data_IF_375543897793
#
_entry.id   IF_375543897793
#
_cell.length_a   1.000
_cell.length_b   1.000
_cell.length_c   1.000
_cell.angle_alpha   90.00
_cell.angle_beta   90.00
_cell.angle_gamma   90.00
#
_symmetry.space_group_name_H-M   'P 1'
#
loop_
_entity.id
_entity.type
_entity.pdbx_description
1 polymer ?
#
# COMPACT_ATOMS: atom_id res chain seq x y z
N UNK A 1 25.04 24.44 22.04
CA UNK A 1 24.59 22.90 21.17
C UNK A 1 24.54 24.03 20.53
N UNK A 2 25.07 23.14 18.72
CA UNK A 2 24.76 23.54 17.63
C UNK A 2 23.52 22.79 16.97
N UNK A 3 23.10 24.01 15.89
CA UNK A 3 22.05 23.23 15.15
C UNK A 3 21.86 21.86 14.41
N UNK A 4 23.37 21.57 13.95
CA UNK A 4 24.22 20.28 13.73
C UNK A 4 23.80 19.09 14.66
N UNK A 5 23.78 19.36 15.99
CA UNK A 5 23.91 18.49 17.02
C UNK A 5 22.54 17.93 17.36
N UNK A 6 21.61 19.09 17.13
CA UNK A 6 20.01 19.15 17.76
C UNK A 6 19.05 18.17 16.97
N UNK A 7 19.81 18.44 15.61
CA UNK A 7 19.02 17.71 13.93
C UNK A 7 18.86 16.76 14.74
N UNK A 8 19.71 15.70 15.29
CA UNK A 8 19.52 14.14 14.44
C UNK A 8 18.36 13.55 15.50
N UNK A 9 18.12 14.32 16.92
CA UNK A 9 16.66 14.46 17.97
C UNK A 9 15.48 14.62 17.58
N UNK A 10 15.59 15.78 16.69
CA UNK A 10 14.26 16.40 16.00
C UNK A 10 14.14 15.24 14.95
N UNK A 11 15.08 14.93 13.87
CA UNK A 11 14.43 13.64 13.24
C UNK A 11 14.06 12.32 13.72
N UNK A 12 14.33 12.25 15.18
CA UNK A 12 14.05 11.12 15.45
C UNK A 12 12.50 10.73 15.43
N UNK A 13 11.58 11.34 15.95
CA UNK A 13 10.34 11.29 15.44
C UNK A 13 9.60 11.08 13.73
N UNK A 14 10.62 11.81 13.26
CA UNK A 14 10.00 11.50 11.74
C UNK A 14 10.41 10.51 10.89
N UNK A 15 9.91 9.90 9.80
CA UNK A 15 10.21 9.21 8.51
C UNK A 15 11.01 9.86 7.60
N UNK A 16 11.23 11.14 7.62
CA UNK A 16 11.76 11.89 6.88
C UNK A 16 13.16 12.85 6.98
N UNK A 17 14.10 12.60 6.25
CA UNK A 17 15.63 13.54 6.47
C UNK A 17 14.83 14.85 5.70
N UNK A 18 14.74 16.05 6.37
CA UNK A 18 14.49 17.50 6.05
C UNK A 18 15.28 18.89 5.79
N UNK A 19 15.63 18.74 4.61
CA UNK A 19 16.44 20.09 4.13
C UNK A 19 15.55 20.97 3.96
N UNK A 20 15.74 22.50 4.26
CA UNK A 20 14.78 23.33 4.33
C UNK A 20 15.88 24.83 4.25
N UNK A 21 15.32 26.08 3.13
CA UNK A 21 16.04 26.67 2.43
C UNK A 21 14.96 28.47 2.49
N UNK A 22 15.95 29.10 3.05
CA UNK A 22 15.17 30.15 3.47
C UNK A 22 15.66 31.33 2.92
N UNK A 23 14.80 32.38 1.95
CA UNK A 23 14.91 33.51 1.49
C UNK A 23 13.86 34.60 1.59
N UNK A 24 14.66 35.81 2.09
CA UNK A 24 13.70 36.79 2.68
C UNK A 24 13.07 37.30 1.33
N UNK A 25 12.00 37.73 0.95
CA UNK A 25 11.13 38.25 -0.23
C UNK A 25 11.57 39.65 0.12
N UNK A 26 11.32 40.31 -1.24
CA UNK A 26 11.27 41.99 -1.06
C UNK A 26 10.38 42.35 -0.95
N UNK A 27 10.69 43.39 0.04
CA UNK A 27 9.39 44.13 0.72
C UNK A 27 8.97 45.30 -0.19
N UNK A 28 7.74 44.99 -0.44
CA UNK A 28 7.33 46.18 -0.95
C UNK A 28 6.51 47.34 0.12
N UNK A 29 6.20 48.76 -0.14
CA UNK A 29 5.93 49.52 0.38
C UNK A 29 3.80 49.28 0.99
N UNK A 30 4.04 49.37 2.39
CA UNK A 30 2.84 48.89 3.11
C UNK A 30 2.37 47.04 2.99
N UNK A 31 3.22 46.38 2.36
CA UNK A 31 3.27 44.71 2.79
C UNK A 31 4.18 44.26 4.25
N UNK A 32 3.61 43.79 4.77
CA UNK A 32 4.56 42.78 5.79
C UNK A 32 5.80 42.04 5.09
N UNK A 33 6.97 42.08 6.08
CA UNK A 33 8.24 40.95 5.26
C UNK A 33 8.13 39.45 5.24
N UNK A 34 7.99 39.40 4.15
CA UNK A 34 8.05 37.66 3.78
C UNK A 34 8.49 36.98 3.67
N UNK A 35 8.99 35.74 3.99
CA UNK A 35 9.92 34.27 3.80
C UNK A 35 9.60 33.65 2.89
N UNK A 36 10.32 33.32 2.02
CA UNK A 36 10.38 32.15 1.03
C UNK A 36 10.96 30.71 1.97
N UNK A 37 10.31 29.71 1.71
CA UNK A 37 10.84 28.35 2.51
C UNK A 37 10.50 27.63 1.96
N UNK A 38 11.83 26.85 1.46
CA UNK A 38 11.52 25.35 0.50
C UNK A 38 12.23 24.37 1.53
N UNK A 39 11.21 23.62 1.67
CA UNK A 39 11.92 21.87 1.99
C UNK A 39 11.53 20.77 1.18
N UNK A 40 12.58 20.31 2.03
CA UNK A 40 12.70 18.86 0.87
C UNK A 40 12.38 18.05 1.73
N UNK A 41 11.72 17.02 1.63
CA UNK A 41 11.64 15.38 2.37
C UNK A 41 12.46 14.11 1.81
N UNK A 42 13.32 13.60 2.48
CA UNK A 42 13.72 12.49 1.45
C UNK A 42 13.27 11.20 2.90
N UNK A 43 12.65 10.03 2.16
CA UNK A 43 12.28 9.06 3.05
C UNK A 43 14.08 8.60 3.46
N UNK A 44 13.99 8.35 5.12
CA UNK A 44 15.00 8.26 5.47
C UNK A 44 15.98 7.14 5.46
N UNK A 45 14.52 5.96 5.83
CA UNK A 45 15.25 4.36 6.17
C UNK A 45 15.40 3.77 4.66
N UNK A 46 15.33 4.52 3.55
CA UNK A 46 15.42 3.94 2.51
C UNK A 46 15.55 5.38 1.48
N UNK A 47 16.60 5.68 1.07
CA UNK A 47 16.80 6.99 0.44
C UNK A 47 16.58 5.69 -1.56
N UNK A 48 15.70 7.15 -1.70
CA UNK A 48 15.13 7.16 -3.20
C UNK A 48 13.88 6.19 -3.36
N UNK A 49 13.29 5.56 -2.25
CA UNK A 49 11.72 5.33 -2.25
C UNK A 49 10.42 6.64 -2.37
N UNK A 50 10.91 7.62 -1.63
CA UNK A 50 10.19 8.91 -1.55
C UNK A 50 10.85 10.58 -1.53
N UNK A 51 10.47 11.02 -2.27
CA UNK A 51 11.14 12.48 -2.02
C UNK A 51 9.77 13.43 -2.11
N UNK A 52 9.82 14.44 -1.49
CA UNK A 52 8.73 15.58 -2.04
C UNK A 52 9.40 17.09 -1.91
N UNK A 53 9.18 18.09 -2.18
CA UNK A 53 9.15 19.32 -1.73
C UNK A 53 8.23 20.22 -2.45
N UNK A 54 8.24 21.09 -1.20
CA UNK A 54 7.01 22.05 -0.97
C UNK A 54 7.59 23.56 -0.58
N UNK A 55 7.05 24.42 -1.54
CA UNK A 55 7.41 25.73 -1.43
C UNK A 55 6.19 26.53 -0.26
N UNK A 56 6.81 27.54 0.78
CA UNK A 56 5.62 28.35 1.21
C UNK A 56 5.85 29.50 1.67
N UNK A 57 5.03 30.26 1.69
CA UNK A 57 5.61 31.92 1.64
C UNK A 57 5.03 32.21 3.29
N UNK A 58 6.03 32.64 4.24
CA UNK A 58 5.71 32.78 5.63
C UNK A 58 5.56 34.52 5.80
N UNK A 59 4.89 35.25 6.47
CA UNK A 59 4.35 36.09 7.18
C UNK A 59 5.50 36.51 8.08
N UNK A 60 6.76 36.98 8.21
CA UNK A 60 7.53 36.88 9.28
C UNK A 60 7.58 38.04 10.38
N UNK A 61 6.62 38.68 10.43
CA UNK A 61 5.63 39.46 11.56
C UNK A 61 4.82 38.27 12.50
N UNK A 62 3.87 37.80 11.97
CA UNK A 62 2.80 37.04 12.48
C UNK A 62 2.83 35.50 12.52
N UNK A 63 3.92 34.84 11.55
CA UNK A 63 4.60 33.57 11.31
C UNK A 63 3.15 32.95 10.67
N UNK A 64 1.95 33.57 9.84
CA UNK A 64 1.31 33.06 9.12
C UNK A 64 1.78 32.29 8.10
N UNK A 65 1.20 31.40 7.37
CA UNK A 65 1.68 30.78 5.93
C UNK A 65 0.61 31.10 4.95
N UNK A 66 0.81 32.47 4.21
CA UNK A 66 0.14 32.55 2.96
C UNK A 66 -0.07 32.17 2.12
N UNK A 67 1.13 31.46 1.56
CA UNK A 67 1.18 30.27 -0.11
C UNK A 67 1.36 29.39 0.67
N UNK A 68 1.17 27.79 0.17
CA UNK A 68 1.96 26.43 0.03
C UNK A 68 1.47 26.04 -0.95
N UNK A 69 2.58 25.48 -1.63
CA UNK A 69 2.30 24.83 -2.69
C UNK A 69 3.61 23.75 -2.75
N UNK A 70 3.44 22.15 -3.53
CA UNK A 70 4.15 20.89 -3.68
C UNK A 70 4.39 21.55 -4.92
N UNK A 71 6.14 21.71 -4.52
CA UNK A 71 6.36 21.74 -6.17
C UNK A 71 6.95 20.19 -6.62
N UNK A 72 7.29 19.67 -6.11
CA UNK A 72 7.65 18.18 -6.54
C UNK A 72 7.01 16.97 -5.87
N UNK A 73 6.32 15.94 -6.08
CA UNK A 73 6.11 14.57 -5.67
C UNK A 73 6.74 13.12 -6.31
N UNK A 74 7.17 12.75 -5.71
CA UNK A 74 7.52 11.03 -6.11
C UNK A 74 6.34 10.87 -6.75
N UNK A 75 6.55 10.13 -7.72
CA UNK A 75 5.83 9.71 -9.40
C UNK A 75 4.68 8.68 -8.60
N UNK A 76 5.27 7.61 -7.80
CA UNK A 76 4.39 6.65 -7.56
C UNK A 76 3.35 7.17 -6.78
N UNK A 77 3.43 8.55 -5.61
CA UNK A 77 2.20 8.77 -4.74
C UNK A 77 1.42 9.62 -5.67
N UNK A 78 1.57 9.83 -6.64
CA UNK A 78 0.94 11.09 -7.14
C UNK A 78 -0.52 10.61 -7.70
N UNK A 79 -1.22 9.37 -7.59
CA UNK A 79 -2.30 9.20 -7.78
C UNK A 79 -3.13 9.53 -6.28
N UNK A 80 -2.53 9.18 -5.55
CA UNK A 80 -3.40 8.53 -4.37
C UNK A 80 -3.34 9.67 -3.48
N UNK A 81 -1.78 10.36 -3.22
CA UNK A 81 -1.85 11.56 -2.72
C UNK A 81 -1.74 12.73 -2.62
N UNK A 82 -1.45 13.20 -3.99
CA UNK A 82 -1.52 14.68 -5.04
C UNK A 82 -3.08 15.49 -4.47
N UNK A 83 -4.12 14.26 -5.68
CA UNK A 83 -5.32 14.92 -5.21
C UNK A 83 -5.90 15.76 -3.45
N UNK A 84 -5.15 14.83 -2.64
CA UNK A 84 -5.02 15.31 -0.98
C UNK A 84 -4.67 16.50 -0.91
N UNK A 85 -3.42 16.87 -1.33
CA UNK A 85 -2.49 17.90 -1.07
C UNK A 85 -2.67 19.22 -2.16
N UNK A 86 -3.34 18.93 -3.15
CA UNK A 86 -4.36 20.05 -3.57
C UNK A 86 -5.24 20.46 -2.87
N UNK A 87 -6.12 19.61 -2.36
CA UNK A 87 -7.07 19.89 -1.33
C UNK A 87 -6.50 20.94 -0.35
N UNK A 88 -5.27 20.92 0.28
CA UNK A 88 -4.65 21.39 1.63
C UNK A 88 -4.21 22.97 0.72
N UNK A 89 -3.52 22.91 -0.75
CA UNK A 89 -2.93 23.99 -0.89
C UNK A 89 -3.59 24.93 -1.69
N UNK A 90 -4.66 24.25 -2.28
CA UNK A 90 -5.67 25.09 -2.83
C UNK A 90 -6.57 26.17 -1.68
N UNK A 91 -6.77 24.97 -0.33
CA UNK A 91 -8.23 25.54 0.24
C UNK A 91 -9.37 25.33 -0.07
N UNK A 92 -9.08 24.34 -0.77
CA UNK A 92 -10.66 23.80 -1.32
C UNK A 92 -11.01 22.26 -0.01
N UNK A 93 -10.44 23.33 1.20
CA UNK A 93 -11.08 22.28 2.45
C UNK A 93 -11.47 23.03 3.50
N UNK A 94 -11.26 22.51 4.95
CA UNK A 94 -11.98 22.87 6.30
C UNK A 94 -10.92 23.83 6.24
N UNK A 95 -11.16 25.18 7.11
CA UNK A 95 -10.03 25.91 7.87
C UNK A 95 -8.87 25.21 8.32
N UNK A 96 -9.04 24.33 9.14
CA UNK A 96 -8.28 23.61 10.04
C UNK A 96 -7.28 23.18 9.19
N UNK A 97 -7.38 22.60 7.60
CA UNK A 97 -6.61 21.77 6.72
C UNK A 97 -6.07 22.99 5.71
N UNK A 98 -6.19 24.07 5.68
CA UNK A 98 -6.56 25.17 4.38
C UNK A 98 -4.74 25.51 5.06
N UNK A 99 -3.54 25.05 3.73
CA UNK A 99 -2.55 25.55 4.12
C UNK A 99 -1.80 25.04 5.24
N UNK A 100 -1.99 23.72 5.70
CA UNK A 100 -1.64 23.12 7.07
C UNK A 100 -0.36 22.35 6.59
N UNK A 101 0.48 22.91 6.92
CA UNK A 101 2.18 22.03 6.42
C UNK A 101 2.37 20.60 7.35
N UNK A 102 1.71 21.02 8.63
CA UNK A 102 1.65 19.56 9.74
C UNK A 102 1.46 18.29 9.29
N UNK A 103 -0.33 18.96 8.87
CA UNK A 103 -1.27 17.72 7.89
C UNK A 103 -0.78 17.42 6.07
N UNK A 104 -0.03 18.20 5.62
CA UNK A 104 0.66 17.95 4.46
C UNK A 104 1.80 16.80 4.64
N UNK A 105 2.44 17.33 5.75
CA UNK A 105 3.81 16.21 6.05
C UNK A 105 3.47 14.88 6.76
N UNK A 106 2.65 15.01 7.86
CA UNK A 106 1.85 13.77 8.06
C UNK A 106 1.04 12.69 6.74
N UNK A 107 0.62 13.49 6.39
CA UNK A 107 -0.16 12.60 4.91
C UNK A 107 0.80 11.76 4.20
N UNK A 108 1.75 12.72 3.86
CA UNK A 108 3.27 11.85 3.20
C UNK A 108 3.75 10.87 3.65
N UNK A 109 3.93 10.99 5.15
CA UNK A 109 3.89 10.34 6.00
C UNK A 109 3.52 8.96 5.91
N UNK A 110 2.06 9.25 6.02
CA UNK A 110 1.59 7.73 6.29
C UNK A 110 1.26 7.25 4.89
N UNK A 111 1.21 7.92 3.54
CA UNK A 111 1.12 7.58 2.44
C UNK A 111 2.59 6.83 2.18
N UNK A 112 3.43 6.83 2.63
CA UNK A 112 4.43 6.11 3.22
C UNK A 112 4.81 4.59 3.56
N UNK A 113 4.24 5.35 5.10
CA UNK A 113 3.93 3.72 5.54
C UNK A 113 3.45 2.75 5.42
N UNK A 114 1.68 3.01 4.73
CA UNK A 114 0.94 2.09 3.97
C UNK A 114 1.66 1.57 2.58
N UNK A 115 2.12 2.71 1.66
CA UNK A 115 2.70 1.90 0.36
C UNK A 115 3.76 0.87 0.89
N UNK A 116 4.59 0.95 1.46
CA UNK A 116 5.84 0.11 2.16
C UNK A 116 5.03 -1.26 2.83
N UNK A 117 3.96 -1.40 3.69
CA UNK A 117 3.41 -2.19 3.71
C UNK A 117 2.90 -2.61 2.83
N UNK A 118 2.33 -2.38 1.94
CA UNK A 118 1.60 -2.95 0.45
C UNK A 118 2.46 -3.39 -0.21
N UNK A 119 3.54 -2.57 -0.51
CA UNK A 119 5.15 -2.67 -1.30
C UNK A 119 5.16 -4.37 -1.27
N UNK A 120 5.60 -4.58 0.33
CA UNK A 120 6.18 -6.14 0.86
C UNK A 120 5.20 -6.83 0.41
N UNK A 121 4.13 -6.79 0.71
CA UNK A 121 2.50 -7.94 0.73
C UNK A 121 2.59 -8.28 -1.16
N UNK A 122 2.28 -7.32 -1.65
CA UNK A 122 3.17 -7.65 -3.30
C UNK A 122 4.39 -8.80 -3.45
N UNK A 123 5.03 -8.41 -3.19
CA UNK A 123 6.76 -8.95 -3.12
C UNK A 123 6.08 -10.62 -2.50
N UNK A 124 5.74 -10.24 -1.02
CA UNK A 124 5.69 -11.70 -0.60
C UNK A 124 4.39 -12.83 -1.38
N UNK A 125 2.98 -12.23 -2.09
CA UNK A 125 2.22 -12.54 -2.85
C UNK A 125 3.19 -13.30 -4.33
N UNK A 126 3.57 -12.72 -4.77
CA UNK A 126 4.55 -12.58 -6.18
C UNK A 126 5.76 -14.07 -6.00
N UNK A 127 6.46 -13.71 -4.63
CA UNK A 127 7.16 -14.94 -4.14
C UNK A 127 6.43 -16.08 -3.99
N UNK A 128 5.31 -16.50 -3.42
CA UNK A 128 4.54 -17.54 -2.87
C UNK A 128 3.32 -17.88 -3.98
N UNK A 129 3.02 -17.29 -4.86
CA UNK A 129 1.74 -17.20 -6.35
C UNK A 129 2.26 -16.79 -7.53
N UNK A 130 3.25 -16.46 -7.71
CA UNK A 130 3.54 -15.16 -9.14
C UNK A 130 3.51 -16.37 -10.24
N UNK A 131 3.50 -17.62 -10.03
CA UNK A 131 3.24 -18.40 -11.17
C UNK A 131 2.22 -19.51 -10.95
N UNK A 132 1.51 -19.93 -12.20
CA UNK A 132 0.84 -21.39 -12.36
C UNK A 132 1.30 -22.58 -11.19
N UNK A 133 2.37 -22.51 -10.96
CA UNK A 133 2.70 -23.53 -10.55
C UNK A 133 3.18 -23.71 -9.09
N UNK A 134 3.29 -22.67 -8.66
CA UNK A 134 3.55 -22.09 -7.23
C UNK A 134 2.33 -21.62 -6.72
N UNK A 135 0.85 -21.59 -7.46
CA UNK A 135 -0.35 -21.45 -7.12
C UNK A 135 -0.70 -23.01 -6.65
N UNK A 136 -0.60 -24.05 -7.21
CA UNK A 136 -1.32 -25.17 -7.50
C UNK A 136 -0.44 -25.65 -5.89
N UNK A 137 0.95 -25.59 -6.32
CA UNK A 137 2.17 -26.44 -5.30
C UNK A 137 0.96 -25.33 -3.75
N UNK A 138 1.37 -24.50 -3.50
CA UNK A 138 0.77 -23.85 -2.12
C UNK A 138 -0.87 -24.23 -1.81
N UNK A 139 -2.09 -24.56 -3.20
CA UNK A 139 -2.69 -24.69 -2.69
C UNK A 139 -2.64 -26.69 -2.53
N UNK A 140 -1.94 -27.24 -2.83
CA UNK A 140 -1.77 -29.00 -2.59
C UNK A 140 -0.93 -28.61 -0.91
N UNK A 141 -0.46 -28.02 -0.61
CA UNK A 141 0.21 -27.86 0.91
C UNK A 141 -1.11 -27.33 1.85
N UNK A 142 -1.96 -26.80 1.44
CA UNK A 142 -3.20 -26.27 2.41
C UNK A 142 -3.96 -27.18 2.52
N UNK A 143 -4.13 -28.18 1.32
CA UNK A 143 -5.19 -29.37 1.64
C UNK A 143 -4.29 -30.37 2.56
N UNK A 144 -3.35 -30.59 2.71
CA UNK A 144 -2.74 -31.55 2.87
C UNK A 144 -2.77 -30.98 4.85
N UNK A 145 -2.42 -29.63 4.87
CA UNK A 145 -2.02 -29.32 5.88
C UNK A 145 -3.54 -29.31 6.66
N UNK A 146 -4.60 -29.39 6.17
CA UNK A 146 -6.30 -29.37 6.51
C UNK A 146 -6.42 -30.71 7.04
N UNK A 147 -5.60 -31.70 6.28
CA UNK A 147 -6.11 -33.44 6.51
C UNK A 147 -5.44 -33.64 7.92
N UNK A 148 -4.35 -32.73 8.48
CA UNK A 148 -3.34 -33.48 9.77
C UNK A 148 -3.81 -32.87 11.02
N UNK A 149 -5.05 -32.20 11.26
CA UNK A 149 -5.51 -31.97 12.19
C UNK A 149 -6.26 -33.10 13.55
N UNK A 150 -5.28 -33.70 14.16
CA UNK A 150 -5.69 -33.69 16.12
C UNK A 150 -4.52 -34.54 16.92
N UNK A 151 -3.57 -34.43 17.69
CA UNK A 151 -3.47 -33.82 18.37
C UNK A 151 -1.77 -33.69 18.09
N UNK A 152 -1.03 -32.08 19.10
CA UNK A 152 0.32 -32.15 19.56
C UNK A 152 1.37 -33.12 20.20
N UNK A 153 2.17 -33.41 19.08
CA UNK A 153 3.60 -33.39 20.02
C UNK A 153 4.70 -33.06 19.23
N UNK A 154 5.90 -33.08 19.37
CA UNK A 154 6.77 -31.34 19.12
C UNK A 154 7.93 -32.09 17.90
N UNK A 155 8.70 -31.10 17.50
CA UNK A 155 9.75 -31.20 16.65
C UNK A 155 10.13 -31.26 15.61
N UNK A 156 10.86 -30.12 15.00
CA UNK A 156 11.82 -30.42 13.62
C UNK A 156 11.02 -29.85 12.77
N UNK A 157 11.24 -28.60 11.96
CA UNK A 157 12.00 -28.17 11.33
C UNK A 157 13.08 -26.73 11.43
N UNK A 158 13.59 -26.39 12.37
CA UNK A 158 14.27 -24.94 12.01
C UNK A 158 14.92 -24.69 10.52
N UNK A 159 13.84 -23.92 10.52
CA UNK A 159 14.74 -22.70 9.08
C UNK A 159 14.10 -21.89 7.94
N UNK A 160 12.74 -21.56 8.19
CA UNK A 160 11.99 -20.48 7.44
C UNK A 160 12.10 -19.43 7.98
N UNK A 161 12.64 -18.87 9.30
CA UNK A 161 12.03 -17.20 9.98
C UNK A 161 12.98 -16.15 9.45
N UNK A 162 13.82 -16.94 8.00
CA UNK A 162 14.63 -15.34 7.64
C UNK A 162 14.65 -15.10 5.68
N UNK A 163 13.86 -16.00 5.28
CA UNK A 163 13.50 -16.09 3.92
C UNK A 163 12.78 -14.67 3.72
N UNK A 164 11.31 -14.87 4.25
CA UNK A 164 10.35 -14.29 4.50
C UNK A 164 9.81 -12.79 4.07
N UNK A 165 10.51 -12.11 4.05
CA UNK A 165 11.11 -10.59 4.35
C UNK A 165 12.21 -9.60 3.75
N UNK A 166 12.44 -10.23 2.76
CA UNK A 166 13.72 -10.28 1.80
C UNK A 166 13.04 -9.53 0.73
N UNK A 167 12.59 -8.54 0.75
CA UNK A 167 12.00 -7.22 -0.10
C UNK A 167 13.31 -6.10 -0.54
N UNK A 168 13.84 -6.61 -1.42
CA UNK A 168 14.92 -5.82 -1.83
C UNK A 168 14.13 -3.92 -2.52
N UNK A 169 14.89 -3.08 -1.73
CA UNK A 169 14.78 -1.94 -2.45
C UNK A 169 14.08 -1.34 -3.75
N UNK A 170 14.51 -2.56 -5.02
CA UNK A 170 14.22 -2.65 -6.35
C UNK A 170 12.85 -2.87 -6.45
N UNK A 171 12.27 -4.14 -5.45
CA UNK A 171 11.13 -4.39 -5.38
C UNK A 171 10.07 -3.48 -4.95
N UNK A 172 10.66 -2.79 -3.66
CA UNK A 172 9.80 -1.72 -3.36
C UNK A 172 9.45 -0.76 -4.54
N UNK A 173 10.40 0.16 -5.12
CA UNK A 173 10.18 0.69 -5.84
C UNK A 173 9.39 0.20 -7.00
N UNK A 174 9.17 -0.93 -7.25
CA UNK A 174 8.56 -1.38 -8.47
C UNK A 174 7.15 -1.64 -7.79
N UNK A 175 7.20 -1.93 -6.72
CA UNK A 175 5.49 -1.92 -6.15
C UNK A 175 4.85 -0.82 -5.65
N UNK A 176 5.41 0.19 -5.19
CA UNK A 176 5.16 1.31 -4.56
C UNK A 176 3.93 1.96 -4.69
N UNK A 177 4.04 2.18 -5.97
CA UNK A 177 2.78 3.19 -6.70
C UNK A 177 1.51 2.02 -7.15
N UNK A 178 1.80 0.92 -7.20
CA UNK A 178 0.67 -0.34 -7.24
C UNK A 178 -0.55 -0.09 -6.61
N UNK A 179 -1.71 -0.62 -7.12
CA UNK A 179 -2.74 -0.44 -6.46
C UNK A 179 -3.86 -1.51 -6.63
N UNK A 180 -2.83 -2.39 -7.43
CA UNK A 180 -3.53 -3.90 -8.11
C UNK A 180 -2.61 -4.81 -8.17
N UNK A 181 -2.77 -6.19 -7.70
CA UNK A 181 -1.97 -7.74 -8.14
C UNK A 181 -2.65 -8.75 -8.87
N UNK A 182 -2.40 -8.73 -10.01
CA UNK A 182 -3.32 -10.02 -10.63
C UNK A 182 -2.09 -11.15 -10.16
N UNK A 183 -3.23 -12.33 -10.10
CA UNK A 183 -2.98 -13.50 -9.69
C UNK A 183 -3.44 -14.18 -10.78
N UNK A 184 -2.18 -15.47 -11.57
CA UNK A 184 -2.88 -16.04 -12.43
C UNK A 184 -3.31 -17.99 -11.53
N UNK A 185 -4.13 -18.18 -11.86
CA UNK A 185 -4.98 -19.20 -11.23
C UNK A 185 -4.72 -20.17 -12.34
N UNK A 186 -4.40 -21.46 -12.73
CA UNK A 186 -4.53 -22.17 -14.10
C UNK A 186 -6.03 -23.01 -13.31
N UNK A 187 -6.65 -23.49 -14.41
CA UNK A 187 -6.62 -24.45 -14.63
C UNK A 187 -6.92 -25.34 -14.34
N UNK A 188 -7.47 -26.91 -13.20
CA UNK A 188 -7.28 -27.95 -13.08
C UNK A 188 -6.51 -29.15 -14.21
N UNK A 189 -6.80 -28.82 -15.36
CA UNK A 189 -6.62 -29.14 -16.16
C UNK A 189 -5.10 -29.33 -17.58
N UNK A 190 -4.44 -29.54 -18.22
CA UNK A 190 -4.12 -29.15 -19.08
C UNK A 190 -4.45 -28.35 -20.51
N UNK A 191 -4.16 -26.77 -20.48
CA UNK A 191 -5.11 -26.64 -21.11
C UNK A 191 -6.30 -25.74 -21.07
N UNK A 192 -6.72 -26.24 -19.95
CA UNK A 192 -7.89 -25.44 -19.01
C UNK A 192 -8.23 -23.72 -18.87
N UNK A 193 -9.18 -23.02 -19.22
CA UNK A 193 -9.55 -21.95 -19.24
C UNK A 193 -8.71 -21.55 -17.67
N UNK A 194 -8.03 -20.34 -18.00
CA UNK A 194 -7.23 -19.65 -16.70
C UNK A 194 -8.17 -18.77 -16.04
N UNK A 195 -7.92 -18.86 -14.53
CA UNK A 195 -8.87 -17.67 -13.78
C UNK A 195 -7.98 -16.74 -13.16
N UNK A 196 -8.31 -15.42 -13.11
CA UNK A 196 -7.39 -14.79 -12.55
C UNK A 196 -7.91 -13.88 -11.26
N UNK A 197 -7.00 -13.96 -10.09
CA UNK A 197 -7.49 -13.14 -8.87
C UNK A 197 -6.31 -11.93 -8.78
N UNK A 198 -7.64 -10.70 -8.98
CA UNK A 198 -7.40 -9.90 -8.60
C UNK A 198 -7.20 -8.81 -7.22
N UNK A 199 -6.10 -8.59 -6.67
CA UNK A 199 -5.81 -8.17 -5.24
C UNK A 199 -5.92 -6.56 -5.82
N UNK A 200 -6.97 -5.54 -5.05
CA UNK A 200 -6.80 -4.08 -5.13
C UNK A 200 -6.21 -3.49 -3.82
N UNK A 201 -5.78 -2.79 -3.28
CA UNK A 201 -5.62 -2.10 -2.40
C UNK A 201 -5.28 -0.45 -2.80
N UNK A 202 -6.33 0.32 -2.24
CA UNK A 202 -6.19 1.85 -2.19
C UNK A 202 -5.92 2.49 -0.47
N UNK A 203 -5.03 3.56 -1.00
CA UNK A 203 -4.72 4.71 0.02
C UNK A 203 -5.42 5.73 0.09
N UNK A 204 -6.42 6.09 1.02
CA UNK A 204 -7.47 7.25 1.14
C UNK A 204 -7.09 8.29 2.05
N UNK A 205 -7.00 9.70 2.32
CA UNK A 205 -6.98 10.42 3.32
C UNK A 205 -8.20 10.86 4.23
N UNK A 206 -8.13 10.78 5.43
CA UNK A 206 -9.27 11.90 6.10
C UNK A 206 -8.71 13.23 6.46
N UNK A 207 -9.32 14.47 7.16
CA UNK A 207 -9.09 15.61 7.66
C UNK A 207 -7.98 15.95 7.97
N UNK A 208 -7.27 14.65 9.11
CA UNK A 208 -5.86 14.47 9.38
C UNK A 208 -4.77 14.71 8.50
N UNK A 209 -5.45 14.09 7.56
CA UNK A 209 -3.91 13.28 6.81
C UNK A 209 -3.72 12.05 7.36
N UNK A 210 -4.48 11.16 8.29
CA UNK A 210 -4.32 9.94 8.50
C UNK A 210 -4.58 9.02 7.33
N UNK A 211 -4.05 7.87 6.57
CA UNK A 211 -4.30 6.71 5.63
C UNK A 211 -5.33 5.90 6.09
N UNK A 212 -6.00 5.87 5.54
CA UNK A 212 -7.28 5.09 5.13
C UNK A 212 -6.53 3.78 4.11
N UNK A 213 -6.68 2.87 4.99
CA UNK A 213 -6.76 1.51 3.59
C UNK A 213 -7.63 0.99 3.10
N UNK A 214 -8.20 0.47 1.69
CA UNK A 214 -9.00 -0.31 1.61
C UNK A 214 -8.32 -1.43 0.15
N UNK A 215 -8.37 -2.56 1.15
CA UNK A 215 -8.34 -3.75 0.24
C UNK A 215 -9.31 -4.45 0.07
N UNK A 216 -9.38 -5.21 -1.38
CA UNK A 216 -10.72 -5.56 -1.99
C UNK A 216 -10.08 -6.70 -2.69
N UNK A 217 -10.99 -7.74 -3.03
CA UNK A 217 -10.59 -8.53 -3.96
C UNK A 217 -11.63 -8.77 -5.29
N UNK A 218 -11.10 -9.14 -6.36
CA UNK A 218 -11.99 -9.45 -8.16
C UNK A 218 -11.15 -10.53 -8.77
N UNK A 219 -12.37 -11.78 -8.94
CA UNK A 219 -12.22 -12.44 -9.87
C UNK A 219 -12.04 -12.08 -11.21
N UNK A 220 -11.47 -12.66 -12.26
CA UNK A 220 -11.80 -12.70 -13.44
C UNK A 220 -12.30 -14.19 -13.72
N UNK A 221 -12.93 -14.64 -14.36
CA UNK A 221 -13.23 -16.45 -14.64
C UNK A 221 -13.74 -16.60 -15.81
N UNK A 222 -13.20 -17.47 -16.69
CA UNK A 222 -13.99 -17.30 -18.24
C UNK A 222 -15.07 -17.50 -17.97
N UNK A 223 -16.17 -16.91 -19.55
CA UNK A 223 -17.59 -16.93 -19.85
C UNK A 223 -18.12 -17.86 -19.43
N UNK A 224 -17.86 -19.33 -19.85
CA UNK A 224 -18.23 -20.39 -19.30
C UNK A 224 -18.33 -21.13 -17.94
N UNK A 225 -17.69 -20.36 -17.22
CA UNK A 225 -18.04 -20.80 -16.04
C UNK A 225 -18.58 -20.05 -15.25
N UNK A 226 -19.37 -18.65 -15.88
CA UNK A 226 -19.59 -17.78 -15.26
C UNK A 226 -21.58 -18.38 -15.93
N UNK A 227 -21.35 -19.14 -17.03
CA UNK A 227 -23.13 -19.63 -16.94
C UNK A 227 -22.99 -21.14 -16.44
N UNK A 228 -22.42 -21.29 -16.32
CA UNK A 228 -22.22 -22.81 -15.42
C UNK A 228 -22.58 -22.57 -13.80
N UNK A 229 -21.72 -21.37 -12.94
CA UNK A 229 -22.26 -20.73 -12.11
C UNK A 229 -23.88 -20.66 -11.69
N UNK A 230 -24.91 -21.48 -11.64
CA UNK A 230 -26.23 -21.53 -11.66
C UNK A 230 -26.33 -21.15 -10.02
N UNK A 231 -25.56 -21.20 -9.27
CA UNK A 231 -25.47 -20.93 -8.04
C UNK A 231 -25.23 -19.20 -7.61
N UNK A 232 -24.38 -18.78 -8.64
CA UNK A 232 -23.73 -17.72 -8.38
C UNK A 232 -22.63 -17.07 -7.17
N UNK A 233 -21.86 -18.45 -6.97
CA UNK A 233 -20.74 -18.66 -5.73
C UNK A 233 -19.80 -17.83 -6.31
N UNK A 234 -19.20 -17.73 -7.45
CA UNK A 234 -18.16 -16.62 -8.01
C UNK A 234 -18.40 -15.17 -7.58
N UNK A 235 -19.86 -14.70 -7.37
CA UNK A 235 -19.81 -13.36 -6.96
C UNK A 235 -19.90 -13.11 -5.98
N UNK A 236 -19.66 -14.49 -4.57
CA UNK A 236 -19.42 -14.58 -3.82
C UNK A 236 -18.18 -13.73 -3.11
N UNK A 237 -17.19 -14.19 -4.04
CA UNK A 237 -15.60 -14.39 -3.21
C UNK A 237 -15.40 -13.21 -3.34
N UNK A 238 -15.85 -11.83 -3.63
CA UNK A 238 -15.22 -10.59 -2.56
C UNK A 238 -15.73 -10.62 -1.45
N UNK A 239 -16.92 -11.14 -1.20
CA UNK A 239 -17.13 -11.43 0.17
C UNK A 239 -16.77 -12.09 1.01
N UNK A 240 -16.44 -13.18 0.92
CA UNK A 240 -15.55 -14.54 1.43
C UNK A 240 -14.30 -13.68 1.97
N UNK A 241 -13.36 -12.73 1.07
CA UNK A 241 -12.32 -12.33 1.48
C UNK A 241 -12.41 -11.48 2.47
N UNK A 242 -13.54 -10.40 2.23
CA UNK A 242 -13.60 -9.47 2.92
C UNK A 242 -14.00 -10.39 4.46
N UNK A 243 -14.37 -11.27 5.33
CA UNK A 243 -15.50 -11.99 5.79
C UNK A 243 -13.98 -13.02 6.89
N UNK A 244 -12.90 -13.46 5.71
CA UNK A 244 -11.57 -13.58 5.98
C UNK A 244 -10.80 -12.82 6.71
N UNK A 245 -10.53 -11.57 5.82
CA UNK A 245 -10.20 -10.61 6.91
C UNK A 245 -10.73 -9.81 8.23
N UNK A 246 -11.85 -9.49 8.04
CA UNK A 246 -12.55 -9.07 9.19
C UNK A 246 -12.85 -10.20 10.44
N UNK A 247 -12.43 -11.37 9.87
CA UNK A 247 -12.45 -12.63 10.93
C UNK A 247 -10.79 -12.68 11.50
N UNK A 248 -9.82 -11.61 11.47
CA UNK A 248 -8.75 -11.70 11.76
C UNK A 248 -7.55 -12.12 10.87
N UNK A 249 -8.13 -12.71 9.67
CA UNK A 249 -7.05 -13.67 9.13
C UNK A 249 -6.00 -12.69 8.45
N UNK A 250 -4.89 -13.07 8.66
CA UNK A 250 -4.13 -12.40 7.51
C UNK A 250 -4.08 -11.94 6.07
N UNK A 251 -4.12 -10.88 5.65
CA UNK A 251 -4.42 -10.62 3.88
C UNK A 251 -3.81 -11.87 3.13
N UNK A 252 -2.13 -11.93 3.27
CA UNK A 252 -1.67 -13.25 2.32
C UNK A 252 -2.38 -14.48 2.55
N UNK A 253 -2.61 -14.70 3.78
CA UNK A 253 -3.45 -15.98 4.55
C UNK A 253 -4.52 -15.90 3.44
N UNK A 254 -5.60 -14.94 3.45
CA UNK A 254 -6.42 -14.77 2.66
C UNK A 254 -6.77 -14.85 1.50
N UNK A 255 -5.61 -14.29 0.69
CA UNK A 255 -4.81 -14.54 -0.51
C UNK A 255 -5.01 -15.97 -1.14
N UNK A 256 -4.12 -16.92 -0.43
CA UNK A 256 -3.59 -17.86 -0.75
C UNK A 256 -5.30 -19.01 -0.34
N UNK A 257 -5.68 -19.17 0.14
CA UNK A 257 -7.46 -19.75 0.55
C UNK A 257 -7.69 -19.30 -0.19
N UNK A 258 -7.93 -17.90 -1.35
CA UNK A 258 -8.79 -17.69 -2.42
C UNK A 258 -8.62 -18.17 -3.31
N UNK A 259 -7.14 -18.59 -3.59
CA UNK A 259 -6.46 -18.99 -4.97
C UNK A 259 -6.44 -20.41 -4.77
N UNK A 260 -6.34 -21.10 -3.59
CA UNK A 260 -6.38 -22.64 -3.43
C UNK A 260 -8.05 -23.02 -3.78
N UNK A 261 -9.37 -22.27 -3.58
CA UNK A 261 -10.03 -22.54 -3.99
C UNK A 261 -10.51 -22.34 -5.19
N UNK A 262 -9.88 -21.42 -6.03
CA UNK A 262 -10.06 -21.34 -7.19
C UNK A 262 -9.39 -22.39 -8.07
N UNK A 263 -8.34 -22.77 -7.96
CA UNK A 263 -7.60 -24.08 -8.16
C UNK A 263 -8.32 -25.30 -7.82
N UNK A 264 -9.26 -25.51 -6.89
CA UNK A 264 -9.60 -26.73 -6.41
C UNK A 264 -11.43 -26.90 -7.02
N UNK A 265 -12.58 -25.70 -7.14
CA UNK A 265 -13.87 -26.09 -7.69
C UNK A 265 -13.77 -27.10 -8.49
N UNK A 266 -12.79 -27.44 -9.18
CA UNK A 266 -13.09 -28.84 -10.44
C UNK A 266 -13.37 -29.98 -9.94
N UNK A 267 -12.99 -30.65 -8.93
CA UNK A 267 -12.86 -31.89 -8.40
C UNK A 267 -13.95 -32.12 -8.57
N UNK A 268 -14.62 -32.03 -8.00
CA UNK A 268 -16.54 -32.55 -7.45
C UNK A 268 -17.52 -32.74 -8.43
N UNK A 269 -17.58 -32.85 -9.73
CA UNK A 269 -18.47 -33.12 -10.65
C UNK A 269 -18.57 -34.22 -11.57
N UNK A 270 -17.46 -35.03 -11.04
CA UNK A 270 -17.41 -36.37 -11.67
C UNK A 270 -17.91 -37.80 -11.11
N UNK A 271 -18.54 -37.78 -10.13
CA UNK A 271 -19.19 -38.84 -9.42
C UNK A 271 -21.15 -38.79 -9.48
N UNK A 272 -21.33 -39.00 -10.42
CA UNK A 272 -23.09 -39.30 -10.90
C UNK A 272 -23.06 -39.97 -12.46
N UNK A 273 -22.12 -41.02 -12.74
CA UNK A 273 -23.07 -42.43 -13.66
C UNK A 273 -22.86 -43.63 -12.45
#
# INVERSE_FOLDING_TARGET
>A
MTAEEERPYLELFSPFSVESTVAVLPTKAGRPLRQRRVVTLRYRDAPGLFTASLEMTVNAMNLSITDLTVTSLEPSARFELQPFLDKICSGNCNRTMQRNVGILSWAMAEWCRVALQRARLWSRLELKLGSPDKVLKSAAHMREGQQRQQPEDEAQDQTSVKAEDRCDVADLIRYLGQQALDIRVPGGRVGGDECSLRLEWKIDFDWTGEAQSKVTTLVGVPGKWRVADGRGVLAKVPKLFKDLVDGGQDVDEAVGIMAALLAGTQGSDDDRT
#
